data_IF_119028198538
#
_entry.id   IF_119028198538
#
_cell.length_a   1.000
_cell.length_b   1.000
_cell.length_c   1.000
_cell.angle_alpha   90.00
_cell.angle_beta   90.00
_cell.angle_gamma   90.00
#
_symmetry.space_group_name_H-M   'P 1'
#
loop_
_entity.id
_entity.type
_entity.pdbx_description
1 polymer ?
#
# COMPACT_ATOMS: atom_id res chain seq x y z
N UNK A 1 -75.05 36.25 50.73
CA UNK A 1 -73.85 36.12 51.12
C UNK A 1 -73.37 34.83 51.13
N UNK A 2 -72.31 34.71 51.05
CA UNK A 2 -71.42 33.38 51.22
C UNK A 2 -70.38 33.21 49.71
N UNK A 3 -68.95 33.39 49.55
CA UNK A 3 -67.99 33.28 48.50
C UNK A 3 -67.51 32.02 48.55
N UNK A 4 -66.92 31.41 47.69
CA UNK A 4 -66.05 30.57 47.22
C UNK A 4 -65.87 29.96 45.73
N UNK A 5 -65.16 29.50 44.96
CA UNK A 5 -64.21 30.17 44.36
C UNK A 5 -64.00 29.53 42.76
N UNK A 6 -62.61 30.18 41.97
CA UNK A 6 -62.57 29.85 40.41
C UNK A 6 -62.10 28.19 39.99
N UNK A 7 -62.75 27.76 39.26
CA UNK A 7 -62.55 26.49 38.50
C UNK A 7 -62.16 26.74 37.93
N UNK A 8 -60.54 26.03 37.40
CA UNK A 8 -60.18 26.00 36.56
C UNK A 8 -59.63 24.52 35.57
N UNK A 9 -60.52 24.91 34.19
CA UNK A 9 -60.80 23.70 33.41
C UNK A 9 -59.50 22.86 32.96
N UNK A 10 -59.33 21.54 33.49
CA UNK A 10 -58.21 20.55 33.13
C UNK A 10 -58.61 20.37 31.77
N UNK A 11 -57.47 20.86 31.03
CA UNK A 11 -57.90 20.25 29.25
C UNK A 11 -57.57 18.96 28.89
N UNK A 12 -58.36 18.07 28.44
CA UNK A 12 -58.58 16.81 27.76
C UNK A 12 -57.47 16.44 26.95
N UNK A 13 -56.08 15.49 27.24
CA UNK A 13 -55.45 14.97 26.61
C UNK A 13 -55.65 13.99 25.27
N UNK A 14 -55.43 14.58 24.04
CA UNK A 14 -56.04 13.58 22.78
C UNK A 14 -55.14 12.41 22.96
N UNK A 15 -55.71 11.05 23.19
CA UNK A 15 -55.03 9.54 22.54
C UNK A 15 -54.67 10.05 21.21
N UNK A 16 -54.32 8.96 20.75
CA UNK A 16 -53.20 7.96 19.64
C UNK A 16 -54.50 7.65 19.17
N UNK A 17 -54.92 7.97 17.28
CA UNK A 17 -55.51 6.97 16.78
C UNK A 17 -55.00 7.33 15.14
N UNK A 18 -54.46 6.52 14.44
CA UNK A 18 -53.64 6.24 13.46
C UNK A 18 -54.61 6.31 12.54
N UNK A 19 -54.52 7.33 11.52
CA UNK A 19 -55.51 6.96 10.09
C UNK A 19 -54.49 6.74 8.93
N UNK A 20 -55.36 6.03 8.25
CA UNK A 20 -54.97 5.06 7.27
C UNK A 20 -54.37 5.14 6.15
N UNK A 21 -53.62 3.90 5.60
CA UNK A 21 -52.83 3.79 4.27
C UNK A 21 -53.72 4.55 3.30
N UNK A 22 -53.61 5.37 2.38
CA UNK A 22 -53.82 5.97 1.41
C UNK A 22 -53.00 4.50 0.66
N UNK A 23 -53.41 4.37 -0.91
CA UNK A 23 -53.37 3.53 -1.82
C UNK A 23 -52.68 3.93 -2.74
N UNK A 24 -51.47 3.94 -3.03
CA UNK A 24 -51.00 4.50 -4.34
C UNK A 24 -51.34 4.09 -5.19
N UNK A 25 -51.53 4.91 -6.65
CA UNK A 25 -51.91 4.73 -7.73
C UNK A 25 -51.14 3.51 -8.40
N UNK A 26 -51.29 2.37 -9.21
CA UNK A 26 -50.54 1.53 -9.80
C UNK A 26 -48.98 1.79 -10.74
N UNK A 27 -48.36 1.41 -10.44
CA UNK A 27 -47.34 0.99 -11.10
C UNK A 27 -47.29 0.46 -12.53
N UNK A 28 -46.83 0.95 -13.92
CA UNK A 28 -47.00 0.44 -15.18
C UNK A 28 -45.50 -0.39 -15.13
N UNK A 29 -45.32 -1.50 -15.43
CA UNK A 29 -43.82 -2.26 -15.25
C UNK A 29 -43.38 -1.46 -16.65
N UNK A 30 -41.90 -0.92 -17.10
CA UNK A 30 -41.57 -0.73 -18.57
C UNK A 30 -41.27 -1.82 -19.29
N UNK A 31 -41.36 -1.78 -20.43
CA UNK A 31 -41.46 -3.23 -21.63
C UNK A 31 -39.78 -3.73 -21.67
N UNK A 32 -39.80 -5.00 -21.89
CA UNK A 32 -38.69 -5.99 -21.54
C UNK A 32 -37.51 -5.34 -22.56
N UNK A 33 -36.34 -6.21 -22.23
CA UNK A 33 -35.38 -6.19 -22.81
C UNK A 33 -35.06 -6.38 -24.13
N UNK A 34 -34.05 -5.78 -24.67
CA UNK A 34 -33.65 -6.06 -26.45
C UNK A 34 -32.21 -6.34 -26.36
N UNK A 35 -31.97 -7.63 -27.14
CA UNK A 35 -31.02 -7.78 -27.16
C UNK A 35 -29.55 -6.72 -27.78
N UNK A 36 -28.40 -6.58 -27.23
CA UNK A 36 -27.58 -5.83 -27.49
C UNK A 36 -26.78 -6.53 -29.10
N UNK A 37 -26.88 -4.86 -30.02
CA UNK A 37 -25.80 -5.17 -31.05
C UNK A 37 -24.25 -5.64 -30.87
N UNK A 38 -23.87 -6.08 -31.69
CA UNK A 38 -22.14 -6.78 -31.02
C UNK A 38 -21.46 -5.36 -31.74
N UNK A 39 -20.11 -6.14 -30.90
CA UNK A 39 -18.76 -4.80 -30.85
C UNK A 39 -18.21 -4.66 -32.77
N UNK A 40 -17.92 -3.63 -33.10
CA UNK A 40 -16.89 -3.16 -33.81
C UNK A 40 -15.69 -3.10 -33.53
N UNK A 41 -15.05 -3.07 -34.47
CA UNK A 41 -13.37 -2.93 -33.71
C UNK A 41 -12.62 -1.88 -34.18
N UNK A 42 -12.17 -0.76 -33.10
CA UNK A 42 -12.10 0.64 -33.09
C UNK A 42 -10.82 1.02 -34.35
N UNK A 43 -10.57 2.08 -35.42
CA UNK A 43 -9.58 2.62 -36.35
C UNK A 43 -8.36 2.77 -35.25
N UNK A 44 -7.33 2.49 -35.58
CA UNK A 44 -6.04 2.44 -35.16
C UNK A 44 -5.65 4.53 -35.46
N UNK A 45 -4.93 4.15 -34.61
CA UNK A 45 -4.07 5.86 -34.03
C UNK A 45 -3.56 6.05 -35.22
N UNK A 46 -3.35 7.02 -35.83
CA UNK A 46 -2.33 7.94 -36.46
C UNK A 46 -1.51 8.91 -35.70
N UNK A 47 -0.28 8.77 -36.11
CA UNK A 47 0.77 9.54 -35.29
C UNK A 47 0.56 11.28 -35.61
N UNK A 48 0.49 12.20 -34.27
CA UNK A 48 0.97 13.38 -34.47
C UNK A 48 2.03 14.17 -35.02
N UNK A 49 2.25 15.06 -35.49
CA UNK A 49 3.30 16.13 -36.68
C UNK A 49 4.18 16.85 -35.16
N UNK A 50 5.20 17.02 -35.55
CA UNK A 50 6.32 17.61 -34.31
C UNK A 50 6.20 18.61 -34.79
N UNK A 51 6.56 19.90 -33.96
CA UNK A 51 6.58 21.27 -33.44
C UNK A 51 7.70 22.07 -34.09
N UNK A 52 7.85 22.85 -35.35
CA UNK A 52 9.18 23.98 -35.59
C UNK A 52 9.10 25.05 -34.86
N UNK A 53 10.36 25.76 -35.10
CA UNK A 53 10.43 26.71 -34.15
C UNK A 53 10.58 27.97 -34.57
N UNK A 54 9.78 28.80 -33.91
CA UNK A 54 9.41 30.44 -34.59
C UNK A 54 10.93 31.46 -34.66
N UNK A 55 11.04 32.08 -35.59
CA UNK A 55 11.55 33.25 -35.59
C UNK A 55 11.71 33.97 -35.08
N UNK A 56 12.25 34.94 -34.06
CA UNK A 56 12.40 36.24 -33.37
C UNK A 56 12.99 37.34 -34.16
N UNK A 57 11.82 38.36 -34.73
CA UNK A 57 12.37 40.12 -34.53
C UNK A 57 12.13 41.04 -33.67
N UNK A 58 13.67 41.49 -33.79
CA UNK A 58 13.71 43.08 -32.88
C UNK A 58 13.59 43.77 -33.54
N UNK A 59 12.59 44.99 -33.38
CA UNK A 59 12.79 46.26 -34.22
C UNK A 59 13.00 47.55 -33.04
N UNK A 60 14.28 48.47 -33.67
CA UNK A 60 14.79 49.26 -32.88
C UNK A 60 13.44 50.77 -32.80
N UNK A 61 13.01 51.59 -32.35
CA UNK A 61 12.59 52.58 -32.05
C UNK A 61 13.22 53.52 -31.35
N UNK A 62 13.10 54.77 -31.90
CA UNK A 62 14.19 56.14 -32.57
C UNK A 62 13.59 56.74 -30.78
N UNK A 63 14.39 57.19 -30.12
CA UNK A 63 14.78 58.11 -29.02
C UNK A 63 13.83 59.26 -28.75
N UNK A 64 12.70 59.73 -27.83
CA UNK A 64 12.34 61.00 -27.65
C UNK A 64 12.92 61.35 -26.22
N UNK A 65 13.68 62.10 -25.81
CA UNK A 65 14.68 62.41 -24.53
C UNK A 65 13.55 63.27 -23.63
N UNK A 66 13.21 63.10 -22.71
CA UNK A 66 12.27 63.65 -21.62
C UNK A 66 12.68 63.50 -19.72
N UNK A 67 13.07 64.76 -20.00
CA UNK A 67 14.07 64.99 -18.47
C UNK A 67 13.01 64.25 -17.10
N UNK A 68 13.18 63.01 -16.10
CA UNK A 68 12.17 62.68 -15.64
C UNK A 68 12.90 63.24 -14.03
N UNK A 69 12.00 63.98 -13.04
CA UNK A 69 12.98 63.95 -11.68
C UNK A 69 13.00 62.66 -11.03
N UNK A 70 14.53 62.30 -10.48
CA UNK A 70 15.01 61.68 -9.67
C UNK A 70 13.98 60.72 -8.29
N UNK A 71 13.71 59.66 -8.74
CA UNK A 71 13.51 58.60 -7.82
C UNK A 71 14.27 57.76 -7.61
N UNK A 72 14.85 57.38 -6.36
CA UNK A 72 15.75 56.08 -5.86
C UNK A 72 14.98 55.11 -5.97
N UNK A 73 15.58 54.05 -6.75
CA UNK A 73 15.56 52.83 -7.51
C UNK A 73 15.54 52.13 -6.04
N UNK A 74 14.85 50.99 -5.88
CA UNK A 74 15.31 49.85 -5.19
C UNK A 74 15.81 48.61 -6.17
N UNK A 75 16.63 48.19 -4.83
CA UNK A 75 17.78 47.42 -5.92
C UNK A 75 17.31 45.67 -5.80
N UNK A 76 16.67 45.99 -7.55
CA UNK A 76 16.86 44.56 -7.82
C UNK A 76 17.58 43.13 -7.63
N UNK A 77 17.41 42.72 -6.87
CA UNK A 77 18.18 41.08 -6.89
C UNK A 77 17.25 40.21 -8.23
N UNK A 78 18.49 39.67 -9.17
CA UNK A 78 17.89 39.13 -10.16
C UNK A 78 17.08 37.68 -9.59
N UNK A 79 15.48 37.74 -9.83
CA UNK A 79 14.68 36.09 -10.22
C UNK A 79 15.30 35.10 -10.36
N UNK A 80 16.04 34.10 -9.36
CA UNK A 80 16.81 33.08 -9.07
C UNK A 80 15.51 32.24 -10.16
N UNK A 81 16.08 31.65 -11.44
CA UNK A 81 14.95 30.73 -11.91
C UNK A 81 15.24 28.96 -11.43
N UNK A 82 14.02 28.93 -11.20
CA UNK A 82 13.74 27.88 -9.95
C UNK A 82 13.08 26.77 -10.90
N UNK A 83 13.60 26.23 -11.06
CA UNK A 83 13.40 25.21 -12.33
C UNK A 83 12.04 24.65 -11.36
N UNK A 84 10.96 24.41 -11.97
CA UNK A 84 10.14 23.37 -11.34
C UNK A 84 10.09 22.09 -11.50
N UNK A 85 11.01 21.13 -10.58
CA UNK A 85 11.30 20.13 -10.39
C UNK A 85 9.85 19.14 -11.39
N UNK A 86 9.48 18.98 -11.83
CA UNK A 86 8.30 18.18 -13.06
C UNK A 86 7.81 16.50 -11.31
N UNK A 87 7.21 17.41 -10.92
CA UNK A 87 6.45 16.32 -9.88
C UNK A 87 5.76 15.18 -10.27
N UNK A 88 5.99 13.78 -10.31
CA UNK A 88 5.50 12.91 -11.03
C UNK A 88 3.69 12.69 -10.48
N UNK A 89 3.20 12.62 -11.26
CA UNK A 89 1.30 13.10 -11.13
C UNK A 89 1.40 11.66 -10.29
N UNK A 90 0.01 12.09 -9.50
CA UNK A 90 -0.50 10.88 -8.16
C UNK A 90 -1.72 10.04 -8.99
N UNK A 91 -0.99 8.77 -8.50
CA UNK A 91 -2.13 7.60 -8.61
C UNK A 91 -3.99 8.23 -8.95
N UNK A 92 -4.25 7.29 -9.68
CA UNK A 92 -5.79 7.54 -9.00
C UNK A 92 -6.18 6.51 -8.03
N UNK A 93 -7.02 6.67 -7.25
CA UNK A 93 -7.07 5.35 -6.47
C UNK A 93 -7.65 4.20 -6.74
N UNK A 94 -7.58 3.87 -7.83
CA UNK A 94 -7.85 2.28 -8.42
C UNK A 94 -6.69 1.99 -8.63
N UNK A 95 -5.69 2.66 -9.01
CA UNK A 95 -4.54 2.45 -9.94
C UNK A 95 -3.73 1.81 -8.21
N UNK A 96 -3.97 3.17 -7.36
CA UNK A 96 -3.30 2.53 -5.71
C UNK A 96 -3.67 1.13 -5.24
N UNK A 97 -4.69 0.84 -5.39
CA UNK A 97 -5.20 -0.32 -5.09
C UNK A 97 -4.50 -1.64 -5.85
N UNK A 98 -4.62 -1.27 -7.38
CA UNK A 98 -3.96 -2.30 -7.89
C UNK A 98 -2.54 -2.30 -7.60
N UNK A 99 -1.64 -1.82 -7.58
CA UNK A 99 -0.33 -1.42 -6.78
C UNK A 99 -0.26 -1.97 -5.42
N UNK A 100 -0.80 -1.73 -4.93
CA UNK A 100 -1.36 -2.50 -3.22
C UNK A 100 -1.34 -3.61 -2.92
N UNK A 101 -1.96 -4.18 -4.04
CA UNK A 101 -2.62 -5.59 -4.24
C UNK A 101 -1.19 -6.44 -4.72
N UNK A 102 -1.00 -5.94 -5.78
CA UNK A 102 0.59 -6.29 -6.69
C UNK A 102 1.39 -6.87 -5.83
N UNK A 103 2.19 -5.57 -4.80
CA UNK A 103 2.66 -5.68 -3.86
C UNK A 103 2.52 -6.62 -2.90
N UNK A 104 1.81 -6.77 -2.47
CA UNK A 104 1.48 -8.42 -1.56
C UNK A 104 1.96 -9.52 -2.21
N UNK A 105 0.84 -9.57 -3.23
CA UNK A 105 0.52 -10.81 -4.40
C UNK A 105 2.13 -11.49 -4.47
N UNK A 106 3.04 -10.40 -5.24
CA UNK A 106 4.18 -10.56 -5.66
C UNK A 106 5.67 -10.55 -4.63
N UNK A 107 5.14 -10.27 -3.14
CA UNK A 107 5.19 -10.03 -2.30
C UNK A 107 5.93 -11.39 -1.68
N UNK A 108 4.52 -12.51 -2.05
CA UNK A 108 4.80 -14.03 -1.47
C UNK A 108 5.86 -14.28 -2.65
N UNK A 109 6.25 -14.63 -3.52
CA UNK A 109 6.85 -15.29 -4.11
C UNK A 109 8.67 -14.72 -4.54
N UNK A 110 8.87 -12.99 -4.40
CA UNK A 110 9.85 -12.41 -4.31
C UNK A 110 10.47 -11.68 -3.04
N UNK A 111 9.79 -12.01 -2.14
CA UNK A 111 10.06 -11.13 -0.98
C UNK A 111 10.38 -9.57 -1.16
N UNK A 112 11.13 -9.02 -0.23
CA UNK A 112 11.49 -7.87 -0.09
C UNK A 112 11.98 -7.26 -1.40
N UNK A 113 12.37 -7.94 -2.25
CA UNK A 113 12.83 -6.99 -3.19
C UNK A 113 11.32 -6.33 -4.03
N UNK A 114 10.54 -6.91 -4.38
CA UNK A 114 9.19 -6.66 -5.04
C UNK A 114 8.76 -5.26 -4.38
N UNK A 115 9.03 -5.53 -2.52
CA UNK A 115 7.94 -4.48 -2.08
C UNK A 115 8.81 -2.63 -1.98
N UNK A 116 10.60 -2.70 -2.00
CA UNK A 116 11.38 -2.45 -2.40
C UNK A 116 11.41 -1.54 -3.82
N UNK A 117 10.90 -2.14 -4.38
CA UNK A 117 11.37 -1.91 -6.12
C UNK A 117 9.65 -0.75 -6.07
N UNK A 118 8.35 -1.43 -5.85
CA UNK A 118 7.03 -0.94 -5.53
C UNK A 118 7.32 0.39 -4.85
N UNK A 119 7.93 0.00 -3.59
CA UNK A 119 7.82 1.13 -2.51
C UNK A 119 8.75 2.63 -3.46
N UNK A 120 9.99 2.17 -4.32
CA UNK A 120 10.67 3.80 -4.60
C UNK A 120 10.05 3.60 -6.17
N UNK A 121 9.28 3.24 -6.57
CA UNK A 121 8.82 3.83 -8.25
C UNK A 121 7.66 4.18 -7.81
N UNK A 122 6.74 3.67 -6.98
CA UNK A 122 4.98 3.87 -6.55
C UNK A 122 4.50 4.53 -5.24
N UNK A 123 5.87 4.43 -4.15
CA UNK A 123 5.58 5.24 -2.89
C UNK A 123 5.47 6.77 -2.86
N UNK A 124 6.02 7.25 -3.68
CA UNK A 124 6.04 8.83 -4.04
C UNK A 124 4.59 9.56 -4.34
N UNK A 125 3.41 8.29 -5.04
CA UNK A 125 2.50 8.71 -5.93
C UNK A 125 0.96 8.90 -5.28
N UNK A 126 1.38 8.27 -4.02
CA UNK A 126 -0.03 8.52 -3.51
C UNK A 126 0.02 7.31 -1.50
N UNK A 127 -0.84 8.09 -0.82
CA UNK A 127 -0.46 7.82 0.86
C UNK A 127 -0.88 5.93 0.48
N UNK A 128 -1.94 5.89 -0.03
CA UNK A 128 -2.01 4.50 0.20
C UNK A 128 -1.19 3.26 -0.43
N UNK A 129 -1.16 3.54 -1.67
CA UNK A 129 0.46 2.85 -2.41
C UNK A 129 1.57 2.39 -1.07
N UNK A 130 1.72 4.15 -0.88
CA UNK A 130 2.84 4.28 0.25
C UNK A 130 2.76 3.17 1.17
N UNK A 131 1.53 3.26 1.88
CA UNK A 131 1.68 2.65 3.17
C UNK A 131 1.76 0.94 2.70
N UNK A 132 0.95 1.03 2.10
CA UNK A 132 1.26 -0.90 1.84
C UNK A 132 2.63 -1.32 1.42
N UNK A 133 2.80 -0.43 0.32
CA UNK A 133 4.55 -0.90 -0.66
C UNK A 133 5.70 -0.58 1.33
N UNK A 134 5.45 0.04 2.15
CA UNK A 134 6.24 0.31 2.81
C UNK A 134 6.24 -0.88 4.32
N UNK A 135 4.77 -1.51 4.50
CA UNK A 135 4.05 -2.19 5.23
C UNK A 135 4.53 -3.65 4.97
N UNK A 136 4.62 -3.42 3.63
CA UNK A 136 4.74 -5.26 3.13
C UNK A 136 6.45 -4.81 2.92
N UNK A 137 7.03 -3.65 2.92
CA UNK A 137 8.82 -4.31 3.06
C UNK A 137 9.36 -4.70 4.56
N UNK A 138 8.79 -3.61 5.20
CA UNK A 138 9.20 -3.80 6.65
C UNK A 138 8.62 -5.41 7.50
N UNK A 139 7.73 -5.92 6.80
CA UNK A 139 7.24 -7.43 7.12
C UNK A 139 7.97 -8.21 6.52
N UNK A 140 8.37 -7.97 5.03
CA UNK A 140 9.58 -8.70 4.77
C UNK A 140 10.74 -9.00 4.85
N UNK A 141 11.43 -7.24 5.32
CA UNK A 141 12.96 -7.54 5.94
C UNK A 141 12.73 -8.34 7.24
N UNK A 142 11.99 -7.90 8.06
CA UNK A 142 11.29 -8.41 9.62
C UNK A 142 11.83 -10.43 9.40
N UNK A 143 10.70 -11.08 8.36
CA UNK A 143 11.14 -11.88 7.99
C UNK A 143 11.73 -12.97 8.07
N UNK A 144 12.44 -11.95 6.72
CA UNK A 144 14.18 -12.38 6.28
C UNK A 144 15.30 -12.38 6.83
N UNK A 145 15.07 -11.50 8.19
CA UNK A 145 16.09 -11.75 9.32
C UNK A 145 16.03 -12.71 9.94
N UNK A 146 14.52 -12.73 10.36
CA UNK A 146 14.26 -14.33 11.66
C UNK A 146 14.81 -15.38 10.61
N UNK A 147 14.37 -15.67 9.35
CA UNK A 147 14.65 -17.00 8.83
C UNK A 147 16.02 -16.66 8.61
N UNK A 148 16.72 -15.89 7.92
CA UNK A 148 18.47 -15.66 8.04
C UNK A 148 19.05 -16.35 9.62
N UNK A 149 18.54 -15.34 10.70
CA UNK A 149 19.35 -15.91 11.56
C UNK A 149 18.64 -17.47 12.40
N UNK A 150 17.96 -17.65 12.07
CA UNK A 150 17.21 -19.02 12.44
C UNK A 150 18.15 -20.09 11.41
N UNK A 151 18.29 -19.62 10.13
CA UNK A 151 19.11 -20.96 9.32
C UNK A 151 20.54 -20.50 9.49
N UNK A 152 21.42 -19.84 9.90
CA UNK A 152 22.79 -19.62 10.83
C UNK A 152 22.83 -20.46 12.15
N UNK A 153 21.83 -20.44 13.38
CA UNK A 153 21.54 -21.27 14.21
C UNK A 153 21.61 -22.71 14.05
N UNK A 154 20.89 -23.00 13.04
CA UNK A 154 20.83 -24.59 12.42
C UNK A 154 21.85 -24.71 12.03
N UNK A 155 22.66 -24.33 10.72
CA UNK A 155 23.91 -24.77 10.30
C UNK A 155 25.06 -24.59 11.17
N UNK A 156 24.90 -23.71 11.97
CA UNK A 156 26.38 -23.65 13.43
C UNK A 156 26.04 -25.00 14.34
N UNK A 157 25.18 -25.19 14.55
CA UNK A 157 24.73 -26.36 15.53
C UNK A 157 24.80 -27.84 14.37
N UNK A 158 24.38 -28.35 13.72
CA UNK A 158 25.18 -29.45 12.61
C UNK A 158 26.33 -29.37 12.26
N UNK A 159 27.15 -28.26 12.39
CA UNK A 159 29.06 -27.98 11.77
C UNK A 159 29.50 -28.34 13.70
N UNK A 160 28.94 -27.61 14.28
CA UNK A 160 29.24 -28.46 15.80
C UNK A 160 29.19 -29.95 16.02
N UNK A 161 27.69 -31.05 16.05
CA UNK A 161 28.00 -31.78 16.14
C UNK A 161 28.68 -32.63 15.04
N UNK A 162 28.94 -32.12 13.98
CA UNK A 162 29.35 -33.14 13.08
C UNK A 162 31.00 -32.99 13.48
N UNK A 163 31.40 -31.98 14.17
CA UNK A 163 32.90 -31.60 14.61
C UNK A 163 33.13 -32.60 15.50
N UNK A 164 32.03 -32.49 16.41
CA UNK A 164 32.15 -33.60 17.32
C UNK A 164 32.53 -35.19 17.23
N UNK A 165 31.77 -35.49 16.77
CA UNK A 165 32.13 -36.80 16.11
C UNK A 165 33.49 -37.63 15.19
N UNK A 166 33.66 -35.72 14.93
CA UNK A 166 35.21 -36.54 13.90
C UNK A 166 36.18 -36.38 14.83
N UNK A 167 36.04 -35.69 16.10
CA UNK A 167 36.93 -35.48 16.89
C UNK A 167 36.87 -36.46 18.32
N UNK A 168 35.97 -37.71 18.19
CA UNK A 168 35.33 -38.36 19.03
C UNK A 168 35.63 -39.69 18.26
N UNK A 169 35.13 -39.50 16.92
CA UNK A 169 35.76 -41.19 16.24
C UNK A 169 36.93 -41.48 15.83
N UNK A 170 38.21 -40.38 16.00
CA UNK A 170 39.53 -40.37 15.84
C UNK A 170 40.13 -41.58 16.82
N UNK A 171 39.45 -41.41 17.87
CA UNK A 171 40.07 -41.92 19.33
C UNK A 171 40.04 -43.61 19.14
N UNK A 172 38.74 -43.86 18.64
CA UNK A 172 38.66 -45.50 18.98
C UNK A 172 38.64 -46.25 17.63
N UNK A 173 39.60 -47.62 17.86
CA UNK A 173 39.62 -48.58 16.95
C UNK A 173 38.58 -49.10 16.35
N UNK A 174 38.43 -49.03 15.04
CA UNK A 174 37.77 -49.20 13.86
C UNK A 174 36.05 -50.15 14.15
N UNK A 175 34.94 -49.89 13.53
CA UNK A 175 34.05 -50.42 12.95
C UNK A 175 32.95 -50.81 13.80
N UNK A 176 32.65 -49.46 14.66
CA UNK A 176 30.77 -49.19 14.46
C UNK A 176 30.71 -47.79 14.09
N UNK A 177 30.72 -47.53 12.72
CA UNK A 177 29.84 -45.80 12.15
C UNK A 177 29.48 -45.41 13.10
N UNK A 178 28.96 -44.94 13.96
CA UNK A 178 27.59 -44.59 15.14
C UNK A 178 26.86 -44.30 14.12
N UNK A 179 25.70 -44.78 13.85
CA UNK A 179 24.61 -44.38 13.21
C UNK A 179 23.96 -43.37 13.65
N UNK A 180 24.17 -43.27 15.08
CA UNK A 180 23.46 -41.51 15.64
C UNK A 180 23.74 -40.05 15.29
N UNK A 181 25.34 -40.26 14.19
CA UNK A 181 25.45 -39.02 14.32
C UNK A 181 24.64 -38.24 13.06
N UNK A 182 24.71 -39.26 12.19
CA UNK A 182 24.01 -38.90 11.04
C UNK A 182 22.54 -38.84 11.33
N UNK A 183 21.73 -39.44 12.05
CA UNK A 183 20.95 -39.15 12.59
C UNK A 183 20.37 -38.18 13.55
N UNK A 184 21.36 -37.47 14.50
CA UNK A 184 21.29 -36.53 15.25
C UNK A 184 21.32 -34.94 13.86
N UNK A 185 22.30 -35.13 12.73
CA UNK A 185 22.39 -33.73 12.32
C UNK A 185 21.27 -34.16 11.45
N UNK A 186 20.35 -35.00 10.50
CA UNK A 186 19.34 -35.59 10.41
C UNK A 186 17.90 -34.62 10.99
N UNK A 187 17.67 -35.39 12.23
CA UNK A 187 16.73 -34.12 13.60
C UNK A 187 17.29 -32.70 13.26
N UNK A 188 18.39 -32.41 13.54
CA UNK A 188 18.76 -31.21 13.76
C UNK A 188 18.07 -30.18 12.43
N UNK A 189 18.70 -30.32 11.28
CA UNK A 189 18.50 -29.95 10.01
C UNK A 189 16.79 -30.05 9.65
N UNK A 190 16.23 -31.52 10.14
CA UNK A 190 14.68 -31.46 9.75
C UNK A 190 14.07 -30.58 10.92
N UNK A 191 14.48 -30.49 11.92
CA UNK A 191 13.78 -29.18 12.97
C UNK A 191 13.89 -28.05 11.93
N UNK A 192 15.29 -27.65 12.03
CA UNK A 192 15.67 -26.35 11.16
C UNK A 192 14.70 -25.98 9.85
N UNK A 193 14.62 -27.39 8.80
CA UNK A 193 13.42 -26.87 8.02
C UNK A 193 12.07 -26.85 8.01
N UNK A 194 11.72 -27.73 9.21
CA UNK A 194 10.56 -27.02 9.71
C UNK A 194 9.61 -25.90 10.16
N UNK A 195 10.97 -25.31 11.28
CA UNK A 195 10.86 -24.14 11.41
C UNK A 195 10.98 -23.00 10.36
N UNK A 196 12.05 -23.37 9.47
CA UNK A 196 11.77 -22.22 7.98
C UNK A 196 10.20 -22.22 7.25
N UNK A 197 9.94 -23.91 7.17
CA UNK A 197 8.83 -23.90 6.20
C UNK A 197 7.41 -22.92 6.89
N UNK A 198 7.12 -23.47 8.85
CA UNK A 198 6.48 -22.55 9.32
C UNK A 198 6.44 -21.32 8.78
N UNK A 199 7.94 -20.59 8.99
CA UNK A 199 8.04 -18.94 8.80
C UNK A 199 6.80 -18.92 7.45
N UNK A 200 7.52 -19.54 6.62
CA UNK A 200 6.72 -19.05 4.84
C UNK A 200 5.51 -19.69 5.30
N UNK A 201 5.02 -20.72 5.58
CA UNK A 201 3.59 -20.68 5.64
C UNK A 201 3.05 -19.07 6.54
N UNK A 202 3.35 -18.66 7.39
CA UNK A 202 3.14 -17.27 8.14
C UNK A 202 2.93 -16.14 7.16
N UNK A 203 3.92 -16.23 6.79
CA UNK A 203 4.55 -14.68 5.61
C UNK A 203 3.66 -15.29 4.75
N UNK A 204 3.30 -16.02 4.41
CA UNK A 204 2.35 -16.79 2.78
C UNK A 204 0.77 -16.14 3.54
N UNK A 205 0.30 -16.90 4.53
CA UNK A 205 -0.86 -16.11 5.23
C UNK A 205 -0.92 -14.54 5.30
N UNK A 206 0.10 -14.02 5.71
CA UNK A 206 0.06 -12.49 6.33
C UNK A 206 -0.21 -11.89 4.36
N UNK A 207 0.61 -12.08 3.66
CA UNK A 207 0.29 -11.46 2.45
C UNK A 207 -0.69 -11.85 1.76
N UNK A 208 -1.09 -12.87 2.07
CA UNK A 208 -2.55 -12.62 1.38
C UNK A 208 -3.34 -11.75 2.09
N UNK A 209 -3.73 -12.24 3.63
CA UNK A 209 -4.50 -11.49 4.34
C UNK A 209 -4.32 -9.68 4.22
N UNK A 210 -3.07 -8.98 3.63
CA UNK A 210 -3.06 -7.92 3.12
C UNK A 210 -2.92 -7.47 1.74
N UNK A 211 -2.66 -8.46 1.19
CA UNK A 211 -3.31 -8.66 -0.51
C UNK A 211 -4.73 -8.56 -0.59
N UNK A 212 -5.74 -8.80 0.67
CA UNK A 212 -7.24 -8.83 0.46
C UNK A 212 -7.79 -7.62 1.07
N UNK A 213 -7.03 -7.04 1.81
CA UNK A 213 -7.03 -5.85 2.58
C UNK A 213 -7.04 -4.51 1.20
N UNK A 214 -5.55 -4.70 0.84
CA UNK A 214 -5.17 -4.03 -0.47
C UNK A 214 -6.68 -4.08 -1.55
N UNK A 215 -6.86 -4.83 -1.89
CA UNK A 215 -8.29 -4.76 -2.49
C UNK A 215 -9.54 -4.79 -2.39
N UNK A 216 -9.86 -4.39 -0.30
CA UNK A 216 -11.01 -3.60 -0.57
C UNK A 216 -10.51 -2.21 -0.06
N UNK A 217 -9.31 -2.09 -0.10
CA UNK A 217 -8.86 -0.15 -0.04
C UNK A 217 -8.70 0.00 1.72
N UNK A 218 -8.43 -1.23 1.92
CA UNK A 218 -8.31 -0.86 3.81
C UNK A 218 -6.78 -1.27 3.94
N UNK A 219 -5.91 -0.45 4.28
CA UNK A 219 -4.34 -0.26 5.00
C UNK A 219 -4.97 -1.85 5.95
N UNK A 220 -3.29 -2.48 6.05
CA UNK A 220 -3.40 -3.60 7.00
C UNK A 220 -2.16 -3.32 7.32
N UNK A 221 -2.11 -4.14 8.52
CA UNK A 221 -0.45 -3.77 9.41
C UNK A 221 -0.41 -5.39 10.44
N UNK A 222 1.19 -5.41 10.34
CA UNK A 222 1.55 -6.95 10.04
C UNK A 222 1.61 -7.24 11.22
N UNK A 223 1.21 -8.27 12.38
CA UNK A 223 1.74 -8.72 13.45
C UNK A 223 3.20 -8.52 13.70
N UNK A 224 3.90 -8.18 14.46
CA UNK A 224 5.06 -9.00 14.69
C UNK A 224 6.10 -7.84 13.67
N UNK A 225 5.67 -6.94 13.09
CA UNK A 225 6.67 -6.38 11.72
C UNK A 225 7.57 -5.33 12.56
N UNK A 226 8.79 -5.17 12.42
CA UNK A 226 9.71 -3.95 12.54
C UNK A 226 9.02 -2.72 11.99
N UNK A 227 8.89 -2.13 12.47
CA UNK A 227 8.88 -0.31 11.50
C UNK A 227 9.79 0.36 10.68
N UNK A 228 10.62 -0.49 9.98
CA UNK A 228 11.58 -0.09 9.55
C UNK A 228 11.81 1.57 8.64
N UNK A 229 10.69 1.39 7.92
CA UNK A 229 9.85 2.73 7.27
C UNK A 229 8.85 3.11 7.75
N UNK A 230 8.69 4.34 7.80
CA UNK A 230 6.99 4.83 8.90
C UNK A 230 5.94 5.11 7.81
N UNK A 231 5.14 3.79 8.23
CA UNK A 231 3.98 3.99 7.62
C UNK A 231 3.02 5.25 7.84
N UNK A 232 2.53 6.10 6.79
CA UNK A 232 1.19 6.87 7.04
C UNK A 232 0.14 6.33 7.36
N UNK A 233 0.00 5.56 8.40
CA UNK A 233 -1.45 4.96 8.80
C UNK A 233 -2.51 6.61 8.91
N UNK A 234 -3.47 6.34 8.35
CA UNK A 234 -4.55 7.69 8.15
C UNK A 234 -4.99 7.89 9.44
N UNK A 235 -4.67 8.90 11.01
CA UNK A 235 -4.66 8.75 11.90
C UNK A 235 -6.37 8.42 12.23
N UNK A 236 -6.19 7.61 13.32
CA UNK A 236 -7.60 7.56 13.63
C UNK A 236 -7.59 9.06 14.65
#
# INVERSE_FOLDING_TARGET
MGHGGPHIPHTPQPGYTQPQHTLQPGYTPPPGYTPQPGYTPQPGYTPQPGYTPQPGYTQPQPGYTQPQPGYTQPQHTPPGYNYPQAATPPLSPGDEKQIALLTHVLGIFFGWLTSTIMFLVYGKRGPFVRSHTATDLNFQLTTTIGVTLGTIVALVGDVIIASSDLVYGANDTILVGDESALVTGLVVLGIGVLIIATLLIIRTIFGILAAVAANRGRFYKFPMSIPFIRTHDRQE
#
